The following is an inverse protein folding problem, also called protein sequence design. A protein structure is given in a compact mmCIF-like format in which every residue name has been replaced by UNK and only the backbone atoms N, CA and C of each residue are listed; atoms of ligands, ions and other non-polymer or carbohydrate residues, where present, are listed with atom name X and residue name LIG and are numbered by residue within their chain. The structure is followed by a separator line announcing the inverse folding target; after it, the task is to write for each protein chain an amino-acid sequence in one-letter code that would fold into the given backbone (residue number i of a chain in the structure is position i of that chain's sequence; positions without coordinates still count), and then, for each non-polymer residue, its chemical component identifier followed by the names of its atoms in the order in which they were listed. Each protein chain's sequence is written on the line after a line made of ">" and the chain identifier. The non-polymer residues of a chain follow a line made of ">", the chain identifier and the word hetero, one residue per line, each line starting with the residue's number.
data_IF_076303720673
#
_entry.id   IF_076303720673
#
_cell.length_a   1.000
_cell.length_b   1.000
_cell.length_c   1.000
_cell.angle_alpha   90.00
_cell.angle_beta   90.00
_cell.angle_gamma   90.00
#
_symmetry.space_group_name_H-M   'P 1'
#
loop_
_entity.id
_entity.type
_entity.pdbx_description
1 polymer ?
#
# COMPACT_ATOMS: atom_id res chain seq x y z
N UNK A 1 -10.48 16.37 34.01
CA UNK A 1 -8.99 16.22 34.00
C UNK A 1 -9.77 14.82 32.45
N UNK A 2 -9.00 14.59 31.38
CA UNK A 2 -9.03 14.36 29.88
C UNK A 2 -10.22 12.91 30.15
N UNK A 3 -11.14 13.04 28.60
CA UNK A 3 -11.51 11.74 27.80
C UNK A 3 -10.69 10.30 27.73
N UNK A 4 -11.30 9.34 28.02
CA UNK A 4 -11.24 8.21 26.80
C UNK A 4 -12.35 7.43 26.11
N UNK A 5 -12.94 8.07 25.04
CA UNK A 5 -13.55 7.15 24.52
C UNK A 5 -13.92 6.00 23.88
N UNK A 6 -14.24 4.69 24.60
CA UNK A 6 -14.24 3.78 24.09
C UNK A 6 -14.97 3.43 23.06
N UNK A 7 -14.90 2.93 22.02
CA UNK A 7 -14.81 2.54 20.20
C UNK A 7 -15.60 1.22 20.92
N UNK A 8 -17.15 1.18 20.57
CA UNK A 8 -17.94 -0.48 20.82
C UNK A 8 -17.85 -0.80 19.83
N UNK A 9 -16.57 -1.96 19.67
CA UNK A 9 -16.88 -3.04 18.29
C UNK A 9 -18.14 -4.12 18.47
N UNK A 10 -19.42 -3.58 18.67
CA UNK A 10 -20.26 -4.27 17.76
C UNK A 10 -20.45 -5.51 16.58
N UNK A 11 -20.83 -6.34 16.90
CA UNK A 11 -20.92 -7.14 15.95
C UNK A 11 -21.68 -7.01 14.67
N UNK A 12 -21.67 -6.29 13.82
CA UNK A 12 -22.57 -6.29 12.72
C UNK A 12 -22.43 -6.55 11.29
N UNK A 13 -23.62 -7.22 10.78
CA UNK A 13 -23.34 -7.47 9.67
C UNK A 13 -22.77 -7.03 8.34
N UNK A 14 -21.82 -7.88 7.43
CA UNK A 14 -20.95 -7.41 6.94
C UNK A 14 -21.48 -7.25 5.42
N UNK A 15 -22.58 -6.10 5.43
CA UNK A 15 -23.65 -5.68 4.01
C UNK A 15 -23.68 -3.96 4.46
N UNK A 16 -23.59 -3.13 3.19
CA UNK A 16 -23.75 -2.06 2.40
C UNK A 16 -22.70 -0.88 3.61
N UNK A 17 -22.49 -0.02 3.10
CA UNK A 17 -21.59 1.04 3.51
C UNK A 17 -20.60 0.97 4.28
N UNK A 18 -19.96 0.42 4.67
CA UNK A 18 -18.37 0.81 4.98
C UNK A 18 -17.88 2.71 4.35
N UNK A 19 -17.97 3.35 4.53
CA UNK A 19 -17.50 4.55 4.09
C UNK A 19 -16.33 4.17 3.92
N UNK A 20 -15.92 4.59 2.93
CA UNK A 20 -14.18 3.81 2.64
C UNK A 20 -13.84 5.19 3.64
N UNK A 21 -12.39 4.68 4.59
CA UNK A 21 -11.97 5.60 5.28
C UNK A 21 -11.01 5.91 4.44
N UNK A 22 -10.90 7.92 4.39
CA UNK A 22 -9.99 8.18 3.41
C UNK A 22 -8.56 8.11 3.76
N UNK A 23 -7.95 6.76 3.56
CA UNK A 23 -6.98 6.21 4.03
C UNK A 23 -6.04 6.83 3.07
N UNK A 24 -4.78 7.87 3.56
CA UNK A 24 -4.23 8.56 2.88
C UNK A 24 -2.46 7.64 3.19
N UNK A 25 -1.77 7.06 2.29
CA UNK A 25 -1.12 5.90 3.20
C UNK A 25 0.24 7.06 2.27
N UNK A 26 1.38 7.28 3.83
CA UNK A 26 1.93 7.85 3.19
C UNK A 26 3.50 7.40 2.17
N UNK A 27 3.19 7.71 1.55
CA UNK A 27 4.70 7.38 0.05
C UNK A 27 5.89 6.83 0.43
N UNK A 28 6.25 7.46 1.52
CA UNK A 28 7.75 6.94 2.08
C UNK A 28 7.24 5.50 2.76
N UNK A 29 6.69 4.87 3.03
CA UNK A 29 6.56 3.79 3.33
C UNK A 29 6.84 2.61 1.87
N UNK A 30 7.05 3.03 1.05
CA UNK A 30 7.50 2.39 -0.61
C UNK A 30 9.04 2.52 -0.36
N UNK A 31 9.57 3.52 0.17
CA UNK A 31 11.06 3.41 -0.16
C UNK A 31 11.93 2.44 0.10
N UNK A 32 10.91 1.75 1.58
CA UNK A 32 11.77 0.54 2.11
C UNK A 32 12.12 -0.38 1.00
N UNK A 33 13.16 -0.79 0.44
CA UNK A 33 13.80 -1.70 -0.50
C UNK A 33 13.65 -3.11 0.02
N UNK A 34 13.93 -3.42 1.50
CA UNK A 34 14.27 -4.58 2.13
C UNK A 34 13.12 -5.74 2.20
N UNK A 35 11.95 -5.16 1.89
CA UNK A 35 10.81 -5.44 1.86
C UNK A 35 10.20 -5.39 0.45
N UNK A 36 8.93 -6.48 -0.06
CA UNK A 36 8.45 -5.99 -1.30
C UNK A 36 7.25 -4.64 -0.92
N UNK A 37 6.49 -4.21 -2.00
CA UNK A 37 5.79 -3.70 -1.85
C UNK A 37 4.50 -4.00 -1.26
N UNK A 38 3.94 -5.26 -1.08
CA UNK A 38 2.87 -5.91 -0.87
C UNK A 38 3.07 -5.56 0.81
N UNK A 39 4.44 -6.38 1.33
CA UNK A 39 4.76 -6.79 2.43
C UNK A 39 4.55 -5.41 3.46
N UNK A 40 5.05 -4.43 2.50
CA UNK A 40 5.53 -2.56 3.18
C UNK A 40 3.56 -1.85 3.61
N UNK A 41 3.04 -2.17 2.58
CA UNK A 41 1.64 -1.92 2.80
C UNK A 41 1.12 -2.62 3.84
N UNK A 42 1.06 -4.02 3.66
CA UNK A 42 0.50 -4.66 4.81
C UNK A 42 1.35 -4.54 6.15
N UNK A 43 2.19 -4.23 6.23
CA UNK A 43 2.63 -4.36 7.49
C UNK A 43 2.54 -2.88 8.11
N UNK A 44 2.45 -2.08 6.69
CA UNK A 44 2.04 -0.65 7.72
C UNK A 44 0.29 -0.56 7.90
N UNK A 45 -0.24 -1.37 7.22
CA UNK A 45 -1.86 -1.21 7.83
C UNK A 45 -1.57 -2.01 9.32
N UNK A 46 -0.82 -3.39 9.37
CA UNK A 46 -1.17 -4.12 10.43
C UNK A 46 -0.58 -3.09 11.86
N UNK A 47 0.50 -2.81 11.53
CA UNK A 47 1.08 -2.21 12.93
C UNK A 47 1.06 -1.03 13.12
N UNK A 48 0.75 -0.10 12.27
CA UNK A 48 0.42 1.35 12.23
C UNK A 48 -0.91 1.78 12.35
N UNK A 49 -1.77 1.14 11.68
CA UNK A 49 -3.29 1.44 11.60
C UNK A 49 -3.94 0.01 12.42
N UNK A 50 -3.51 -0.84 13.07
CA UNK A 50 -4.08 -1.74 14.06
C UNK A 50 -5.11 -2.01 13.01
N UNK A 51 -4.98 -2.69 11.81
CA UNK A 51 -5.76 -3.12 10.95
C UNK A 51 -6.03 -4.64 11.40
N UNK A 52 -7.21 -5.32 11.25
CA UNK A 52 -7.25 -7.34 11.26
C UNK A 52 -6.29 -7.34 9.92
N UNK A 53 -6.10 -9.14 9.52
CA UNK A 53 -5.88 -9.24 8.45
C UNK A 53 -7.39 -9.22 7.16
N UNK A 54 -8.32 -9.43 8.35
CA UNK A 54 -9.74 -9.20 7.33
C UNK A 54 -10.28 -7.74 6.76
N UNK A 55 -9.54 -6.80 7.74
CA UNK A 55 -10.14 -5.31 7.31
C UNK A 55 -9.03 -5.21 6.22
N UNK A 56 -7.53 -5.27 6.19
CA UNK A 56 -6.90 -5.73 5.20
C UNK A 56 -7.25 -6.22 3.99
N UNK A 57 -7.76 -7.17 4.24
CA UNK A 57 -8.07 -8.02 3.07
C UNK A 57 -9.27 -7.61 2.18
N UNK A 58 -10.47 -7.20 2.72
CA UNK A 58 -11.39 -6.36 1.96
C UNK A 58 -11.20 -4.82 1.91
N UNK A 59 -10.13 -4.18 2.26
CA UNK A 59 -10.16 -3.08 1.77
C UNK A 59 -9.08 -3.25 0.07
N UNK A 60 -8.13 -3.88 0.53
CA UNK A 60 -7.06 -4.30 -0.77
C UNK A 60 -7.73 -5.26 -1.90
N UNK A 61 -8.74 -5.53 -1.67
CA UNK A 61 -9.87 -6.76 -2.40
C UNK A 61 -9.11 -8.07 -2.43
N UNK A 62 -7.83 -8.34 -1.69
CA UNK A 62 -7.41 -9.87 -1.35
C UNK A 62 -7.58 -10.56 -0.34
N UNK A 63 -7.38 -12.13 -0.71
CA UNK A 63 -7.57 -12.83 0.35
C UNK A 63 -6.96 -12.48 1.74
N UNK A 64 -7.43 -13.26 2.31
CA UNK A 64 -7.07 -12.74 3.73
C UNK A 64 -5.66 -13.89 3.81
N UNK A 65 -5.48 -15.07 3.38
CA UNK A 65 -4.29 -15.59 2.94
C UNK A 65 -3.13 -15.27 2.49
N UNK A 66 -3.18 -13.90 1.67
CA UNK A 66 -2.08 -13.27 1.14
C UNK A 66 -2.22 -12.00 1.85
N UNK A 67 -3.01 -11.55 2.71
CA UNK A 67 -2.30 -10.31 3.43
C UNK A 67 -1.65 -11.28 4.88
N UNK A 68 -1.86 -12.14 5.46
CA UNK A 68 -1.67 -12.62 6.23
C UNK A 68 -0.24 -13.59 5.80
N UNK A 69 0.06 -14.07 4.43
CA UNK A 69 1.11 -13.95 3.82
C UNK A 69 2.43 -13.46 3.84
N UNK A 70 1.87 -11.80 3.29
CA UNK A 70 2.50 -10.63 2.98
C UNK A 70 3.35 -10.51 4.65
N UNK A 71 2.20 -10.44 5.18
CA UNK A 71 2.33 -9.62 6.56
C UNK A 71 3.63 -10.57 7.18
N UNK A 72 3.66 -11.98 7.49
CA UNK A 72 4.78 -12.73 8.31
C UNK A 72 5.81 -13.28 7.11
N UNK A 73 6.06 -12.64 5.72
CA UNK A 73 7.15 -12.74 5.06
C UNK A 73 7.81 -11.14 5.78
N UNK A 74 7.31 -10.09 6.19
CA UNK A 74 7.51 -8.98 6.12
C UNK A 74 8.33 -8.96 7.77
N UNK A 75 7.96 -9.61 8.53
CA UNK A 75 8.18 -9.52 9.95
C UNK A 75 9.19 -10.84 9.68
N UNK A 76 8.98 -12.08 9.09
CA UNK A 76 10.61 -12.74 8.61
C UNK A 76 11.55 -11.95 8.53
N UNK A 77 11.60 -11.25 7.17
CA UNK A 77 12.81 -10.66 6.76
C UNK A 77 12.80 -9.31 7.50
N UNK A 78 12.51 -8.65 8.40
CA UNK A 78 13.03 -7.89 9.15
C UNK A 78 13.78 -8.48 10.54
N UNK A 79 13.41 -9.83 10.73
CA UNK A 79 14.79 -10.13 11.14
C UNK A 79 16.20 -10.33 11.22
N UNK A 80 16.48 -9.89 9.63
CA UNK A 80 17.70 -10.09 9.16
C UNK A 80 17.89 -8.79 8.59
N UNK A 81 17.19 -8.37 7.75
CA UNK A 81 16.79 -7.06 6.94
C UNK A 81 16.10 -5.76 8.10
N UNK A 82 17.12 -5.16 8.73
CA UNK A 82 16.21 -4.00 9.72
C UNK A 82 15.77 -2.73 8.91
N UNK A 83 14.23 -2.28 9.59
CA UNK A 83 13.80 -1.11 8.35
C UNK A 83 14.15 -0.24 8.45
N UNK A 84 14.12 0.07 7.05
CA UNK A 84 15.06 1.50 6.29
C UNK A 84 14.61 2.63 7.02
N UNK A 85 14.71 3.73 7.62
CA UNK A 85 14.54 5.21 8.08
C UNK A 85 13.68 5.55 7.53
N UNK A 86 12.62 5.71 7.98
CA UNK A 86 11.35 6.29 7.38
C UNK A 86 11.63 8.08 7.32
N UNK A 87 11.63 8.39 6.14
CA UNK A 87 11.86 9.65 6.16
C UNK A 87 10.28 10.18 5.74
N UNK A 88 10.51 11.90 6.16
CA UNK A 88 8.89 12.11 5.46
C UNK A 88 8.37 12.10 4.66
N UNK A 89 7.10 11.77 4.66
CA UNK A 89 6.70 11.42 3.17
C UNK A 89 6.47 13.30 2.67
N UNK A 90 6.66 12.91 1.45
CA UNK A 90 6.38 14.52 0.66
C UNK A 90 5.18 14.23 0.23
N UNK A 91 4.31 13.03 -0.05
CA UNK A 91 3.08 12.82 -0.58
C UNK A 91 2.11 11.69 -0.06
N UNK A 92 0.95 11.87 -0.19
CA UNK A 92 0.13 10.32 0.40
C UNK A 92 -0.46 9.82 -0.77
N UNK A 93 -0.92 8.23 -1.21
CA UNK A 93 -1.25 7.72 -1.87
C UNK A 93 -2.64 7.49 -1.29
N UNK A 94 -3.42 7.56 -2.12
CA UNK A 94 -5.37 7.23 -1.55
C UNK A 94 -4.96 5.68 -1.85
N UNK A 95 -5.73 5.35 -0.78
CA UNK A 95 -5.63 3.96 -0.38
C UNK A 95 -6.88 3.05 -1.40
N UNK A 96 -7.49 3.81 -2.07
CA UNK A 96 -8.65 3.49 -3.12
C UNK A 96 -8.20 2.89 -4.10
N UNK A 97 -7.05 3.26 -4.53
CA UNK A 97 -5.85 2.64 -5.81
C UNK A 97 -5.64 1.31 -5.63
N UNK A 98 -5.19 0.83 -4.28
CA UNK A 98 -4.70 -0.79 -4.19
C UNK A 98 -5.89 -1.68 -4.25
N UNK A 99 -7.01 -1.17 -4.28
CA UNK A 99 -8.40 -2.39 -4.60
C UNK A 99 -8.17 -2.94 -6.42
N UNK A 100 -7.19 -2.52 -7.08
CA UNK A 100 -6.98 -2.78 -8.32
C UNK A 100 -6.32 -4.17 -8.28
N UNK A 101 -6.75 -5.36 -9.44
CA UNK A 101 -5.73 -6.57 -8.60
C UNK A 101 -5.27 -6.98 -10.10
N UNK A 102 -5.43 -6.18 -11.43
CA UNK A 102 -4.81 -6.66 -12.29
C UNK A 102 -3.60 -5.85 -12.43
N UNK A 103 -3.57 -5.17 -11.41
CA UNK A 103 -1.96 -4.57 -11.32
C UNK A 103 -1.38 -4.62 -10.00
N UNK A 104 -0.02 -5.03 -9.92
CA UNK A 104 0.72 -5.65 -9.12
C UNK A 104 0.80 -4.06 -8.09
N UNK A 105 0.79 -3.92 -6.88
CA UNK A 105 1.14 -3.21 -5.71
C UNK A 105 2.09 -1.98 -6.27
N UNK A 106 3.00 -2.09 -6.75
CA UNK A 106 4.25 -1.25 -7.41
C UNK A 106 3.63 -0.68 -8.77
N UNK A 107 2.73 -1.29 -9.58
CA UNK A 107 2.36 -0.86 -10.99
C UNK A 107 1.41 0.25 -10.48
N UNK A 108 0.26 -0.36 -9.24
CA UNK A 108 -0.81 0.55 -9.22
C UNK A 108 -0.10 1.85 -8.78
N UNK A 109 0.22 2.07 -7.66
CA UNK A 109 1.21 3.60 -7.39
C UNK A 109 1.86 4.00 -8.51
N UNK A 110 2.73 3.30 -9.21
CA UNK A 110 3.64 3.69 -10.40
C UNK A 110 2.63 4.50 -11.31
N UNK A 111 1.46 3.94 -11.95
CA UNK A 111 0.65 4.41 -12.52
C UNK A 111 -0.91 5.84 -12.00
N UNK A 112 -0.50 5.44 -10.81
CA UNK A 112 -1.34 6.70 -10.23
C UNK A 112 -0.49 8.01 -10.17
N UNK A 113 1.09 7.86 -9.62
CA UNK A 113 2.01 9.20 -9.78
C UNK A 113 2.40 9.51 -10.92
N UNK A 114 2.23 8.75 -12.18
CA UNK A 114 2.40 8.91 -13.80
C UNK A 114 0.99 10.10 -13.83
N UNK A 115 -0.11 9.19 -14.00
CA UNK A 115 -1.23 9.52 -14.72
C UNK A 115 -2.01 10.32 -13.82
N UNK A 116 -1.92 10.55 -12.49
CA UNK A 116 -3.00 11.60 -11.63
C UNK A 116 -1.97 12.62 -11.20
N UNK A 117 -0.51 12.50 -10.83
CA UNK A 117 0.18 13.29 -10.25
C UNK A 117 1.12 13.92 -11.44
N UNK A 118 1.07 13.15 -12.69
CA UNK A 118 1.69 13.91 -13.60
C UNK A 118 3.19 14.02 -13.53
N UNK A 119 3.74 13.02 -13.02
CA UNK A 119 5.38 13.13 -12.36
C UNK A 119 5.89 12.44 -13.13
N UNK A 120 7.30 13.28 -13.49
CA UNK A 120 8.33 12.22 -14.26
C UNK A 120 8.72 10.87 -14.09
N UNK A 121 9.09 10.11 -14.61
CA UNK A 121 10.17 9.10 -14.35
C UNK A 121 11.08 8.96 -13.23
N UNK A 122 11.54 9.73 -13.10
CA UNK A 122 13.38 10.77 -12.21
C UNK A 122 12.09 10.60 -11.00
N UNK A 123 11.35 11.92 -11.02
CA UNK A 123 11.05 12.21 -9.28
C UNK A 123 10.15 10.91 -8.98
N UNK A 124 9.32 10.03 -9.59
CA UNK A 124 8.57 8.49 -9.43
C UNK A 124 9.68 7.96 -8.48
N UNK A 125 10.99 7.62 -9.26
CA UNK A 125 11.74 6.67 -8.84
C UNK A 125 12.44 7.17 -7.54
N UNK A 126 12.89 8.70 -7.73
CA UNK A 126 13.23 9.02 -6.40
C UNK A 126 12.21 9.02 -5.16
N UNK A 127 11.05 9.36 -5.25
CA UNK A 127 9.93 8.81 -4.39
C UNK A 127 9.69 7.82 -3.89
N UNK A 128 9.71 6.82 -4.87
CA UNK A 128 9.85 5.31 -4.43
C UNK A 128 11.49 4.56 -3.94
N UNK A 129 12.49 5.22 -4.03
CA UNK A 129 13.68 4.94 -3.81
C UNK A 129 13.78 3.60 -5.40
N UNK A 130 13.43 4.45 -6.40
CA UNK A 130 13.87 3.11 -7.19
C UNK A 130 14.49 3.75 -8.39
N UNK A 131 15.13 3.02 -9.46
CA UNK A 131 15.89 3.23 -10.53
C UNK A 131 14.79 4.20 -11.49
N UNK A 132 15.31 4.52 -12.53
CA UNK A 132 14.20 5.42 -13.48
C UNK A 132 14.20 4.25 -14.52
N UNK A 133 14.60 3.39 -14.58
CA UNK A 133 14.63 2.23 -15.87
C UNK A 133 13.53 1.13 -15.20
N UNK A 134 13.56 1.17 -13.63
CA UNK A 134 12.47 0.22 -13.31
C UNK A 134 11.57 0.75 -13.36
N UNK A 135 11.18 2.15 -12.62
CA UNK A 135 9.72 2.87 -13.25
C UNK A 135 9.36 2.93 -14.30
N UNK A 136 10.34 3.32 -15.65
CA UNK A 136 9.81 3.34 -17.13
C UNK A 136 9.83 1.89 -16.92
N UNK A 137 9.58 0.56 -16.49
CA UNK A 137 9.76 -0.94 -17.09
C UNK A 137 8.11 -1.61 -16.55
N UNK A 138 7.92 -0.55 -15.11
CA UNK A 138 7.04 -0.83 -14.61
C UNK A 138 5.72 -0.34 -15.14
N UNK A 139 5.84 1.37 -15.35
CA UNK A 139 4.85 1.79 -16.21
C UNK A 139 4.64 1.27 -17.66
N UNK A 140 5.59 0.65 -18.65
CA UNK A 140 5.56 -0.13 -19.79
C UNK A 140 4.31 -0.74 -19.67
N UNK A 141 4.57 -1.91 -18.73
CA UNK A 141 3.83 -3.34 -18.16
C UNK A 141 2.18 -2.67 -18.00
N UNK A 142 2.16 -1.46 -17.07
CA UNK A 142 0.82 -0.82 -16.88
C UNK A 142 -0.01 -0.56 -17.97
N UNK A 143 0.90 0.21 -19.23
CA UNK A 143 0.38 0.74 -20.46
C UNK A 143 -0.31 -0.97 -21.24
N UNK A 144 0.76 -1.50 -21.48
CA UNK A 144 0.25 -2.86 -21.89
C UNK A 144 -0.91 -3.92 -21.47
N UNK A 145 -0.97 -3.77 -20.08
CA UNK A 145 -1.95 -4.65 -19.28
C UNK A 145 -3.43 -3.74 -19.45
N UNK A 146 -3.22 -2.46 -19.32
CA UNK A 146 -4.42 -1.30 -19.34
C UNK A 146 -4.69 -1.45 -20.66
N UNK A 147 -4.11 -1.65 -22.01
CA UNK A 147 -4.42 -1.62 -23.80
C UNK A 147 -4.73 -3.40 -23.70
N UNK A 148 -4.76 -4.26 -23.04
CA UNK A 148 -5.46 -5.23 -22.81
C UNK A 148 -6.59 -6.24 -22.68
N UNK A 149 -7.33 -4.50 -21.82
CA UNK A 149 -8.70 -4.81 -21.64
C UNK A 149 -9.18 -4.22 -22.30
#
# INVERSE_FOLDING_TARGET
>A
MKKESYIEWGTKRLDETIAFPRIAIPQSIFKDRTIAVLEALTEYLKDSLNMTYHEIAVLTARNDRTIWTAYNRAKQKRKIKPIMPRERAILTIPFSIFKDRELSVLEVITEYLKDKKQLTYHEIAFMLNRDDRTIWTVYDRVRKKRKAL
#
